data_IF_119213743522
#
_entry.id   IF_119213743522
#
_cell.length_a   1.000
_cell.length_b   1.000
_cell.length_c   1.000
_cell.angle_alpha   90.00
_cell.angle_beta   90.00
_cell.angle_gamma   90.00
#
_symmetry.space_group_name_H-M   'P 1'
#
loop_
_entity.id
_entity.type
_entity.pdbx_description
1 polymer ?
#
# COMPACT_ATOMS: atom_id res chain seq x y z
N UNK A 1 27.39 -12.08 -4.48
CA UNK A 1 26.58 -11.23 -5.23
C UNK A 1 25.80 -12.10 -6.18
N UNK A 2 24.78 -12.29 -6.37
CA UNK A 2 23.90 -12.88 -7.64
C UNK A 2 24.09 -11.45 -8.79
N UNK A 3 24.96 -11.53 -10.17
CA UNK A 3 25.04 -10.72 -11.01
C UNK A 3 23.22 -10.38 -11.34
N UNK A 4 23.27 -9.13 -11.31
CA UNK A 4 21.48 -8.82 -11.46
C UNK A 4 21.32 -9.05 -13.15
N UNK A 5 20.36 -9.56 -13.12
CA UNK A 5 19.94 -10.26 -13.59
C UNK A 5 19.52 -8.92 -14.91
N UNK A 6 19.96 -8.90 -16.14
CA UNK A 6 19.96 -7.63 -17.16
C UNK A 6 18.50 -7.45 -17.61
N UNK A 7 17.65 -8.82 -17.60
CA UNK A 7 16.11 -9.05 -17.74
C UNK A 7 15.29 -8.54 -16.19
N UNK A 8 15.31 -8.98 -15.35
CA UNK A 8 14.91 -8.03 -14.01
C UNK A 8 14.79 -6.66 -14.35
N UNK A 9 15.96 -6.55 -14.54
CA UNK A 9 16.28 -4.78 -14.31
C UNK A 9 15.70 -4.26 -15.06
N UNK A 10 15.93 -4.96 -16.67
CA UNK A 10 15.16 -4.20 -18.14
C UNK A 10 13.49 -4.11 -17.84
N UNK A 11 12.58 -4.76 -17.57
CA UNK A 11 11.66 -4.90 -17.25
C UNK A 11 11.00 -4.40 -16.02
N UNK A 12 11.91 -4.03 -14.59
CA UNK A 12 11.46 -3.00 -13.93
C UNK A 12 11.50 -1.44 -14.66
N UNK A 13 12.62 -1.29 -15.09
CA UNK A 13 12.57 0.33 -15.66
C UNK A 13 11.85 0.47 -16.78
N UNK A 14 11.18 -0.80 -17.47
CA UNK A 14 9.66 -0.71 -18.48
C UNK A 14 8.63 0.07 -17.90
N UNK A 15 8.86 -0.72 -16.39
CA UNK A 15 7.07 -0.15 -15.55
C UNK A 15 7.50 1.19 -15.33
N UNK A 16 8.82 1.10 -14.80
CA UNK A 16 8.85 2.26 -14.20
C UNK A 16 8.58 3.74 -15.17
N UNK A 17 9.29 3.37 -16.70
CA UNK A 17 8.80 4.09 -17.48
C UNK A 17 7.37 4.51 -17.51
N UNK A 18 6.61 3.41 -17.83
CA UNK A 18 5.47 3.14 -18.02
C UNK A 18 4.58 4.06 -17.14
N UNK A 19 4.84 3.56 -16.04
CA UNK A 19 4.06 4.26 -14.85
C UNK A 19 4.42 6.08 -15.08
N UNK A 20 5.53 6.33 -14.98
CA UNK A 20 6.09 7.59 -15.17
C UNK A 20 5.57 8.49 -16.37
N UNK A 21 5.77 8.15 -17.78
CA UNK A 21 4.92 8.43 -18.80
C UNK A 21 2.95 8.37 -18.20
N UNK A 22 2.56 7.19 -18.05
CA UNK A 22 1.18 7.95 -17.45
C UNK A 22 0.85 8.59 -16.33
N UNK A 23 1.68 8.86 -15.42
CA UNK A 23 1.34 10.02 -14.05
C UNK A 23 1.46 11.53 -15.11
N UNK A 24 2.53 11.73 -16.02
CA UNK A 24 2.57 12.63 -17.01
C UNK A 24 1.44 13.40 -18.00
N UNK A 25 1.10 11.69 -18.64
CA UNK A 25 -0.49 11.64 -19.26
C UNK A 25 -1.62 12.36 -18.78
N UNK A 26 -1.51 11.79 -17.38
CA UNK A 26 -2.78 12.13 -16.72
C UNK A 26 -3.45 13.55 -16.14
N UNK A 27 -2.26 14.18 -16.61
CA UNK A 27 -2.62 15.74 -16.46
C UNK A 27 -3.69 16.04 -17.94
N UNK A 28 -3.56 15.21 -18.63
CA UNK A 28 -4.56 15.45 -19.94
C UNK A 28 -6.15 14.77 -19.68
N UNK A 29 -5.90 13.92 -19.10
CA UNK A 29 -6.67 12.80 -18.35
C UNK A 29 -8.23 13.49 -17.98
N UNK A 30 -9.41 13.58 -18.56
CA UNK A 30 -10.42 14.30 -17.99
C UNK A 30 -10.11 15.14 -17.29
N UNK A 31 -9.35 16.44 -18.35
CA UNK A 31 -8.70 17.67 -18.35
C UNK A 31 -10.28 18.34 -17.59
N UNK A 32 -9.60 19.39 -16.37
CA UNK A 32 -10.70 20.16 -16.08
C UNK A 32 -10.53 21.19 -17.39
N UNK A 33 -11.10 22.43 -17.03
CA UNK A 33 -11.14 23.98 -17.91
C UNK A 33 -9.92 24.41 -16.84
N UNK A 34 -9.79 24.48 -15.89
CA UNK A 34 -8.99 25.18 -15.30
C UNK A 34 -8.09 24.01 -13.83
N UNK A 35 -6.78 24.09 -13.71
CA UNK A 35 -6.32 23.05 -12.62
C UNK A 35 -5.44 23.53 -11.63
N UNK A 36 -6.25 25.15 -11.32
CA UNK A 36 -5.67 26.29 -10.48
C UNK A 36 -6.64 26.34 -9.71
N UNK A 37 -8.05 25.25 -9.58
CA UNK A 37 -8.76 25.29 -8.42
C UNK A 37 -8.41 24.15 -7.72
N UNK A 38 -8.14 24.17 -6.21
CA UNK A 38 -7.94 22.77 -5.32
C UNK A 38 -8.94 21.66 -5.51
N UNK A 39 -9.60 21.52 -5.48
CA UNK A 39 -10.54 20.45 -5.69
C UNK A 39 -10.48 20.03 -7.59
N UNK A 40 -10.15 20.39 -8.18
CA UNK A 40 -9.42 19.75 -9.51
C UNK A 40 -8.50 19.18 -9.14
N UNK A 41 -7.30 20.19 -8.74
CA UNK A 41 -6.47 19.49 -8.27
C UNK A 41 -6.18 18.28 -7.46
N UNK A 42 -6.94 18.53 -6.59
CA UNK A 42 -6.46 17.45 -4.96
C UNK A 42 -7.41 16.79 -5.13
N UNK A 43 -8.48 16.77 -5.67
CA UNK A 43 -9.91 15.72 -5.61
C UNK A 43 -10.28 15.24 -6.98
N UNK A 44 -9.58 15.74 -8.39
CA UNK A 44 -9.86 14.97 -9.63
C UNK A 44 -11.17 15.58 -9.94
N UNK A 45 -11.54 16.60 -9.83
CA UNK A 45 -13.04 17.46 -10.06
C UNK A 45 -14.17 16.69 -9.05
N UNK A 46 -13.77 15.65 -8.15
CA UNK A 46 -15.02 14.65 -7.57
C UNK A 46 -15.57 13.52 -9.02
N UNK A 47 -14.43 13.57 -9.89
CA UNK A 47 -15.04 12.82 -11.14
C UNK A 47 -15.09 11.30 -10.55
N UNK A 48 -14.65 10.94 -9.85
CA UNK A 48 -13.77 9.34 -9.82
C UNK A 48 -15.16 8.46 -9.43
N UNK A 49 -15.89 7.33 -10.49
CA UNK A 49 -16.58 6.21 -10.28
C UNK A 49 -15.97 4.87 -9.64
N UNK A 50 -16.56 4.36 -9.74
CA UNK A 50 -16.52 3.16 -8.46
C UNK A 50 -15.23 2.40 -8.99
N UNK A 51 -14.95 2.17 -10.39
CA UNK A 51 -13.91 1.56 -10.75
C UNK A 51 -12.18 2.00 -10.21
N UNK A 52 -12.13 3.56 -10.92
CA UNK A 52 -11.17 4.09 -10.53
C UNK A 52 -11.31 4.72 -8.82
N UNK A 53 -12.32 4.86 -8.76
CA UNK A 53 -12.16 4.83 -6.77
C UNK A 53 -11.53 3.73 -6.33
N UNK A 54 -12.36 2.56 -6.76
CA UNK A 54 -11.88 0.91 -6.16
C UNK A 54 -10.36 1.09 -6.12
N UNK A 55 -9.40 0.98 -7.60
CA UNK A 55 -8.24 1.15 -7.38
C UNK A 55 -7.65 2.28 -6.43
N UNK A 56 -8.19 3.48 -6.78
CA UNK A 56 -7.13 4.34 -5.99
C UNK A 56 -7.49 4.11 -4.28
N UNK A 57 -8.76 4.18 -3.67
CA UNK A 57 -9.06 3.75 -2.54
C UNK A 57 -8.11 2.41 -1.72
N UNK A 58 -8.52 1.36 -2.57
CA UNK A 58 -8.00 0.07 -2.45
C UNK A 58 -6.55 0.16 -2.22
N UNK A 59 -5.85 0.61 -3.86
CA UNK A 59 -4.49 1.24 -3.94
C UNK A 59 -4.08 1.70 -2.75
N UNK A 60 -4.25 2.34 -1.95
CA UNK A 60 -3.94 3.47 -0.57
C UNK A 60 -3.79 2.25 0.19
N UNK A 61 -4.50 1.35 0.63
CA UNK A 61 -3.98 0.11 1.73
C UNK A 61 -2.77 -0.50 0.79
N UNK A 62 -2.51 -1.04 -0.17
CA UNK A 62 -1.60 -1.44 -1.16
C UNK A 62 -0.28 -0.93 -1.41
N UNK A 63 0.82 -0.75 -0.53
CA UNK A 63 1.90 0.03 -0.19
C UNK A 63 2.90 -0.53 -0.67
N UNK A 64 4.33 -0.16 -0.22
CA UNK A 64 5.62 -1.04 0.44
C UNK A 64 5.32 -1.54 1.43
N UNK A 65 4.44 -0.83 2.29
CA UNK A 65 4.50 -1.13 3.80
C UNK A 65 3.97 -2.70 3.93
N UNK A 66 2.82 -3.28 2.97
CA UNK A 66 2.00 -4.37 2.64
C UNK A 66 3.07 -5.36 1.51
N UNK A 67 3.84 -5.26 1.31
CA UNK A 67 4.71 -6.03 0.06
C UNK A 67 6.02 -6.56 1.08
N UNK A 68 6.53 -5.59 1.81
CA UNK A 68 8.21 -5.49 2.06
C UNK A 68 7.42 -5.73 3.92
N UNK A 69 7.09 -4.52 4.33
CA UNK A 69 7.32 -4.78 5.86
C UNK A 69 6.01 -5.86 6.44
N UNK A 70 5.34 -6.10 6.08
CA UNK A 70 4.40 -6.98 6.81
C UNK A 70 4.72 -8.47 5.95
N UNK A 71 5.33 -9.13 5.50
CA UNK A 71 6.16 -10.01 4.97
C UNK A 71 7.50 -10.06 6.19
N UNK A 72 8.02 -9.16 6.04
CA UNK A 72 9.13 -8.90 6.95
C UNK A 72 9.08 -9.00 8.35
N UNK A 73 7.76 -9.03 8.88
CA UNK A 73 7.13 -9.51 10.18
C UNK A 73 7.34 -10.47 10.41
N UNK A 74 6.61 -11.43 9.49
CA UNK A 74 6.15 -12.63 9.66
C UNK A 74 7.35 -13.38 9.81
N UNK A 75 8.32 -12.80 8.69
CA UNK A 75 9.26 -13.52 8.65
C UNK A 75 10.34 -13.63 9.83
N UNK A 76 10.52 -12.31 10.58
CA UNK A 76 11.42 -12.19 11.80
C UNK A 76 10.62 -12.24 13.07
N UNK A 77 9.08 -12.07 13.16
CA UNK A 77 8.78 -11.89 14.13
C UNK A 77 6.89 -13.05 14.51
N UNK A 78 7.08 -13.86 13.37
CA UNK A 78 6.16 -14.97 13.00
C UNK A 78 4.42 -14.56 13.42
N UNK A 79 3.90 -15.07 14.25
CA UNK A 79 2.29 -14.16 14.29
C UNK A 79 1.80 -12.91 14.19
N UNK A 80 2.70 -12.80 14.88
CA UNK A 80 2.15 -11.03 15.28
C UNK A 80 2.16 -10.36 14.12
N UNK A 81 2.87 -10.53 12.80
CA UNK A 81 2.59 -10.15 11.64
C UNK A 81 1.25 -9.49 10.94
N UNK A 82 0.66 -10.81 10.90
CA UNK A 82 -0.93 -11.13 10.58
C UNK A 82 -2.07 -10.16 11.31
N UNK A 83 -1.29 -9.05 12.36
CA UNK A 83 -1.95 -7.85 12.64
C UNK A 83 -2.80 -7.12 11.80
N UNK A 84 -1.70 -7.05 10.32
CA UNK A 84 -2.45 -6.47 9.08
C UNK A 84 -3.80 -6.93 8.59
N UNK A 85 -4.32 -7.76 8.99
CA UNK A 85 -5.36 -8.53 8.37
C UNK A 85 -6.23 -8.07 9.07
N UNK A 86 -6.57 -8.25 10.47
CA UNK A 86 -7.81 -8.00 10.95
C UNK A 86 -8.16 -6.58 11.53
N UNK A 87 -6.75 -5.41 11.11
CA UNK A 87 -7.19 -3.86 11.35
C UNK A 87 -7.98 -3.81 10.31
N UNK A 88 -7.50 -4.13 8.52
CA UNK A 88 -8.16 -3.46 7.57
C UNK A 88 -9.72 -4.22 7.54
N UNK A 89 -9.75 -5.04 8.08
CA UNK A 89 -11.64 -5.91 8.28
C UNK A 89 -12.47 -5.48 9.21
N UNK A 90 -10.98 -4.87 10.40
CA UNK A 90 -12.53 -4.33 11.36
C UNK A 90 -12.75 -2.50 10.84
N UNK A 91 -12.05 -2.11 10.18
CA UNK A 91 -12.36 -0.85 9.82
C UNK A 91 -13.66 -0.59 8.86
N UNK A 92 -13.75 -1.40 8.43
CA UNK A 92 -15.07 -1.61 7.20
C UNK A 92 -16.38 -1.43 7.23
N UNK A 93 -17.17 -1.88 8.46
CA UNK A 93 -18.47 -1.53 9.19
C UNK A 93 -18.30 -0.22 9.41
N UNK A 94 -17.20 0.41 10.41
CA UNK A 94 -17.13 2.12 10.65
C UNK A 94 -17.53 3.02 9.26
N UNK A 95 -16.18 2.72 8.28
CA UNK A 95 -16.08 3.28 7.50
C UNK A 95 -17.28 3.26 6.45
N UNK A 96 -18.15 2.20 6.31
CA UNK A 96 -19.23 2.04 5.82
C UNK A 96 -20.72 3.23 6.13
N UNK A 97 -20.64 3.50 7.22
CA UNK A 97 -21.44 4.14 7.78
C UNK A 97 -21.04 6.02 7.75
N UNK A 98 -19.74 5.74 8.52
CA UNK A 98 -19.06 7.52 8.62
C UNK A 98 -18.80 7.99 7.34
N UNK A 99 -17.58 7.23 5.93
CA UNK A 99 -17.52 7.90 5.06
C UNK A 99 -18.66 8.71 4.30
N UNK A 100 -19.25 8.21 3.63
CA UNK A 100 -20.55 8.34 3.05
C UNK A 100 -21.09 9.39 3.42
N UNK A 101 -21.11 9.50 4.75
CA UNK A 101 -21.74 10.91 4.93
C UNK A 101 -20.89 11.94 5.74
N UNK A 102 -19.67 11.87 5.80
CA UNK A 102 -18.98 12.82 5.52
C UNK A 102 -18.65 13.26 4.26
N UNK A 103 -18.62 12.34 3.29
CA UNK A 103 -18.60 12.58 1.55
C UNK A 103 -19.71 13.65 1.29
N UNK A 104 -20.81 13.69 2.18
CA UNK A 104 -22.21 14.09 1.37
C UNK A 104 -21.85 15.31 2.19
N UNK A 105 -21.13 15.89 3.17
CA UNK A 105 -21.32 17.10 4.11
C UNK A 105 -20.11 17.88 3.23
N UNK A 106 -18.70 17.38 3.25
CA UNK A 106 -17.64 17.64 2.48
C UNK A 106 -18.19 18.20 0.96
N UNK A 107 -19.21 17.62 0.21
CA UNK A 107 -19.64 18.12 -1.07
C UNK A 107 -20.56 19.12 -1.10
N UNK A 108 -21.51 19.28 -0.19
CA UNK A 108 -22.63 20.01 -0.20
C UNK A 108 -21.57 21.51 0.10
N UNK A 109 -20.54 21.44 1.16
CA UNK A 109 -20.03 23.05 2.02
C UNK A 109 -19.20 22.78 0.90
N UNK A 110 -18.76 22.55 0.26
CA UNK A 110 -17.34 22.40 -0.91
C UNK A 110 -15.66 22.41 0.17
N UNK A 111 -16.22 21.40 0.97
CA UNK A 111 -15.13 21.28 1.66
C UNK A 111 -13.84 20.15 0.56
N UNK A 112 -12.15 20.62 1.00
CA UNK A 112 -11.36 19.64 -0.02
C UNK A 112 -10.35 18.82 0.86
N UNK A 113 -10.38 19.39 2.05
CA UNK A 113 -9.59 19.33 3.11
C UNK A 113 -10.59 18.18 4.70
N UNK A 114 -9.77 17.76 5.26
CA UNK A 114 -10.29 17.28 6.56
C UNK A 114 -10.13 18.97 7.17
N UNK A 115 -9.69 19.72 7.06
CA UNK A 115 -8.97 20.35 7.75
C UNK A 115 -10.21 21.59 7.73
N UNK A 116 -10.97 21.89 6.80
CA UNK A 116 -12.00 22.63 6.32
C UNK A 116 -12.90 21.86 6.71
N UNK A 117 -13.45 20.78 6.71
CA UNK A 117 -13.93 20.32 7.63
C UNK A 117 -14.61 20.35 9.23
N UNK A 118 -13.30 20.78 9.73
CA UNK A 118 -13.25 21.23 11.17
C UNK A 118 -13.27 21.95 10.71
N UNK A 119 -12.92 23.19 10.84
CA UNK A 119 -13.14 24.65 10.26
C UNK A 119 -14.68 24.95 9.92
N UNK A 120 -15.33 24.12 9.38
CA UNK A 120 -16.42 24.62 9.04
C UNK A 120 -17.49 24.24 10.44
N UNK A 121 -17.26 23.29 11.18
CA UNK A 121 -17.95 22.36 11.76
C UNK A 121 -17.95 22.91 13.58
N UNK A 122 -16.91 23.74 13.66
CA UNK A 122 -16.54 24.30 14.79
C UNK A 122 -16.13 25.77 14.82
N UNK A 123 -16.10 26.26 13.66
CA UNK A 123 -15.65 27.75 13.47
C UNK A 123 -14.54 28.21 13.91
N UNK A 124 -13.34 27.47 14.00
CA UNK A 124 -11.92 27.60 14.79
C UNK A 124 -11.07 26.83 13.81
N UNK A 125 -10.52 28.14 13.40
CA UNK A 125 -8.65 28.01 12.98
C UNK A 125 -7.71 27.45 13.35
N UNK A 126 -7.65 27.85 14.51
CA UNK A 126 -6.65 27.29 15.62
C UNK A 126 -6.71 25.64 15.30
N UNK A 127 -7.84 25.24 15.44
CA UNK A 127 -8.19 23.69 15.34
C UNK A 127 -8.12 23.10 13.68
N UNK A 128 -8.34 23.41 13.31
CA UNK A 128 -8.37 23.36 11.69
C UNK A 128 -6.60 23.33 11.46
N UNK A 129 -6.33 24.40 11.78
CA UNK A 129 -4.23 24.27 11.56
C UNK A 129 -3.67 23.18 12.47
N UNK A 130 -4.35 22.56 13.87
CA UNK A 130 -3.89 22.14 14.45
C UNK A 130 -4.19 20.23 13.92
N UNK A 131 -5.34 19.83 12.98
CA UNK A 131 -5.77 18.84 12.11
C UNK A 131 -4.58 18.81 11.03
N UNK A 132 -4.23 20.12 10.69
CA UNK A 132 -3.76 19.68 9.06
C UNK A 132 -2.21 19.63 9.54
N UNK A 133 -1.85 20.18 11.03
CA UNK A 133 -0.20 19.74 10.83
C UNK A 133 -0.33 18.22 12.00
N UNK A 134 -1.35 18.15 12.17
CA UNK A 134 -1.41 16.41 12.84
C UNK A 134 -1.37 15.49 11.62
N UNK A 135 -2.15 16.11 10.37
CA UNK A 135 -2.10 15.28 8.72
C UNK A 135 -0.93 15.00 8.41
N UNK A 136 0.34 16.21 8.37
CA UNK A 136 1.32 16.63 8.22
C UNK A 136 2.48 15.39 9.02
N UNK A 137 2.18 15.45 10.07
CA UNK A 137 3.38 14.83 11.11
C UNK A 137 2.74 13.10 10.56
N UNK A 138 1.65 12.37 10.82
CA UNK A 138 1.46 11.14 10.46
C UNK A 138 1.62 11.10 9.08
N UNK A 139 1.77 12.22 8.07
CA UNK A 139 2.18 11.35 6.73
C UNK A 139 3.74 11.12 6.59
N UNK A 140 4.42 11.59 7.39
CA UNK A 140 5.86 11.68 6.77
C UNK A 140 6.66 10.32 7.28
N UNK A 141 6.28 9.96 8.43
CA UNK A 141 6.87 8.25 8.52
C UNK A 141 5.96 7.41 7.25
N UNK A 142 4.83 7.67 7.01
CA UNK A 142 4.16 6.82 5.68
C UNK A 142 5.04 7.14 4.63
N UNK A 143 5.32 8.38 4.26
CA UNK A 143 5.86 8.71 2.88
C UNK A 143 7.81 7.49 3.24
N UNK A 144 8.46 7.97 4.25
CA UNK A 144 9.17 6.91 4.84
C UNK A 144 9.26 5.86 4.51
N UNK A 145 8.23 5.06 4.75
CA UNK A 145 7.71 3.72 4.31
C UNK A 145 8.27 3.57 2.85
N UNK A 146 7.78 4.05 2.49
CA UNK A 146 7.94 3.58 0.69
C UNK A 146 9.09 3.96 0.01
N UNK A 147 9.64 4.85 0.58
CA UNK A 147 10.98 4.70 0.16
C UNK A 147 12.07 3.56 0.83
N UNK A 148 11.72 3.20 2.05
CA UNK A 148 12.70 2.04 2.45
C UNK A 148 12.24 0.99 1.74
N UNK A 149 10.70 0.77 1.00
CA UNK A 149 10.16 -0.45 0.42
C UNK A 149 11.01 0.05 -1.15
N UNK A 150 11.25 0.44 -1.78
CA UNK A 150 11.94 0.94 -2.97
C UNK A 150 13.19 0.80 -2.64
N UNK A 151 13.80 0.85 -1.74
CA UNK A 151 15.26 0.89 -1.22
C UNK A 151 15.50 -0.58 -1.32
N UNK A 152 14.61 -1.46 -0.67
CA UNK A 152 14.80 -2.96 -0.52
C UNK A 152 14.57 -3.86 -1.87
N UNK A 153 13.89 -3.42 -2.76
CA UNK A 153 13.88 -3.63 -4.12
C UNK A 153 15.33 -3.64 -4.86
N UNK A 154 15.64 -2.27 -4.78
CA UNK A 154 16.71 -1.61 -5.41
C UNK A 154 18.57 -2.65 -5.32
N UNK A 155 18.10 -2.63 -3.20
CA UNK A 155 19.40 -3.70 -2.67
C UNK A 155 19.01 -4.71 -3.45
N UNK A 156 18.01 -5.17 -3.50
CA UNK A 156 17.95 -6.92 -4.47
C UNK A 156 18.09 -6.95 -5.82
N UNK A 157 18.17 -5.83 -6.61
CA UNK A 157 18.91 -5.68 -7.70
C UNK A 157 20.20 -5.27 -7.66
N UNK A 158 20.88 -5.13 -6.73
CA UNK A 158 22.35 -4.98 -6.31
C UNK A 158 22.46 -3.30 -6.75
N UNK A 159 21.68 -2.55 -6.89
CA UNK A 159 21.84 -1.22 -6.85
C UNK A 159 21.51 -0.55 -5.54
N UNK A 160 23.16 -0.38 -4.86
CA UNK A 160 23.47 1.03 -3.70
C UNK A 160 23.52 2.24 -4.22
N UNK A 161 23.19 2.71 -3.16
CA UNK A 161 23.56 4.20 -3.11
C UNK A 161 21.69 4.78 -2.86
N UNK A 162 21.93 6.18 -2.18
CA UNK A 162 20.41 7.01 -2.51
C UNK A 162 20.10 7.91 -3.79
N UNK A 163 21.15 7.80 -4.51
CA UNK A 163 20.60 8.45 -5.61
C UNK A 163 19.37 8.18 -6.48
N UNK A 164 19.15 6.44 -6.76
CA UNK A 164 17.91 6.28 -7.88
C UNK A 164 16.75 6.78 -6.40
N UNK A 165 16.79 6.36 -5.61
CA UNK A 165 15.44 6.92 -4.96
C UNK A 165 15.24 8.51 -4.78
N UNK A 166 16.43 9.20 -4.50
CA UNK A 166 16.08 11.00 -4.81
C UNK A 166 15.42 10.85 -6.14
N UNK A 167 16.13 10.27 -6.93
CA UNK A 167 15.62 10.54 -8.45
C UNK A 167 13.97 10.39 -9.10
N UNK A 168 14.14 8.68 -8.50
CA UNK A 168 12.32 8.40 -8.21
C UNK A 168 11.19 9.09 -7.65
N UNK A 169 11.84 9.66 -6.35
CA UNK A 169 10.94 10.62 -5.88
C UNK A 169 11.17 12.06 -5.97
N UNK A 170 12.39 12.76 -7.37
CA UNK A 170 11.96 13.69 -7.76
C UNK A 170 10.66 13.67 -9.13
N UNK A 171 11.27 12.62 -9.93
CA UNK A 171 10.02 11.84 -10.91
C UNK A 171 8.42 12.21 -10.44
N UNK A 172 8.39 11.43 -9.37
CA UNK A 172 6.74 11.37 -8.68
C UNK A 172 6.94 12.64 -8.27
N UNK A 173 7.27 13.03 -7.65
CA UNK A 173 6.95 14.94 -7.53
C UNK A 173 6.44 15.91 -8.38
N UNK A 174 7.37 15.57 -9.51
CA UNK A 174 7.39 16.66 -10.68
C UNK A 174 5.76 15.99 -11.04
N UNK A 175 5.45 15.09 -11.44
CA UNK A 175 4.09 14.17 -12.23
C UNK A 175 2.80 14.27 -11.40
N UNK A 176 2.94 14.57 -10.10
CA UNK A 176 1.61 14.67 -9.02
C UNK A 176 1.49 16.03 -9.30
N UNK A 177 2.61 17.16 -9.12
CA UNK A 177 2.71 18.40 -9.37
C UNK A 177 1.82 18.64 -10.61
N UNK A 178 2.17 18.30 -11.65
CA UNK A 178 1.72 18.15 -12.72
C UNK A 178 0.22 18.15 -12.83
N UNK A 179 -0.05 16.84 -12.58
CA UNK A 179 -1.77 16.11 -12.56
C UNK A 179 -2.67 16.07 -11.64
N UNK A 180 -1.75 16.34 -10.27
CA UNK A 180 -2.74 16.41 -9.31
C UNK A 180 -3.01 15.08 -8.95
N UNK A 181 -4.43 14.98 -8.14
CA UNK A 181 -4.55 13.48 -7.33
C UNK A 181 -5.18 12.20 -9.44
N UNK A 182 -4.91 12.62 -10.92
CA UNK A 182 -5.16 11.99 -11.35
C UNK A 182 -3.99 11.04 -11.81
N UNK A 183 -2.87 11.64 -11.65
CA UNK A 183 -1.84 10.90 -11.80
C UNK A 183 -1.22 9.47 -10.91
N UNK A 184 -2.27 9.56 -9.67
CA UNK A 184 -2.03 8.10 -8.64
C UNK A 184 -3.18 7.23 -8.80
N UNK A 185 -4.48 8.35 -9.30
CA UNK A 185 -5.64 7.51 -9.73
C UNK A 185 -5.28 6.32 -10.86
N UNK A 186 -4.56 7.30 -12.22
CA UNK A 186 -4.35 6.25 -13.64
C UNK A 186 -3.45 5.27 -13.03
N UNK A 187 -2.34 5.43 -12.26
CA UNK A 187 -1.21 4.80 -11.82
C UNK A 187 -1.81 3.06 -11.03
N UNK A 188 -2.39 3.83 -10.11
CA UNK A 188 -3.44 2.36 -9.02
C UNK A 188 -3.70 1.95 -10.07
N UNK A 189 -4.43 1.54 -11.74
CA UNK A 189 -4.87 0.81 -11.68
C UNK A 189 -3.69 -0.14 -12.32
N UNK A 190 -2.63 0.09 -12.73
CA UNK A 190 -1.30 -0.79 -13.49
C UNK A 190 -0.69 -1.25 -12.03
N UNK A 191 -0.44 -0.58 -11.28
CA UNK A 191 0.10 -1.05 -9.82
C UNK A 191 -0.56 -2.25 -9.11
N UNK A 192 -2.17 -1.97 -9.40
CA UNK A 192 -3.25 -2.75 -8.47
C UNK A 192 -2.80 -4.52 -9.18
N UNK A 193 -3.21 -4.28 -10.75
CA UNK A 193 -3.24 -5.44 -11.89
C UNK A 193 -1.89 -6.24 -11.06
N UNK A 194 -1.00 -5.58 -11.53
CA UNK A 194 0.92 -6.11 -11.46
C UNK A 194 0.52 -6.84 -9.91
N UNK A 195 0.18 -5.71 -8.76
CA UNK A 195 0.01 -6.82 -6.97
C UNK A 195 -0.80 -8.16 -7.17
N UNK A 196 -1.95 -7.95 -7.58
CA UNK A 196 -3.02 -9.19 -7.92
C UNK A 196 -1.85 -10.08 -9.22
N UNK A 197 -1.35 -9.85 -9.79
CA UNK A 197 -1.08 -10.78 -10.59
C UNK A 197 -0.31 -11.69 -10.07
N UNK A 198 0.86 -10.51 -9.58
CA UNK A 198 2.28 -11.07 -8.47
C UNK A 198 1.51 -12.57 -7.75
N UNK A 199 0.74 -11.83 -6.62
CA UNK A 199 0.37 -12.79 -5.42
C UNK A 199 -0.41 -13.99 -5.79
N UNK A 200 -1.01 -13.68 -6.71
CA UNK A 200 -1.88 -15.26 -7.46
C UNK A 200 -0.76 -16.34 -7.76
N UNK A 201 0.26 -15.40 -8.70
CA UNK A 201 0.96 -16.47 -9.49
C UNK A 201 1.60 -16.97 -7.81
N UNK A 202 2.26 -15.84 -7.02
CA UNK A 202 3.39 -16.22 -5.74
C UNK A 202 2.51 -17.55 -5.21
N UNK A 203 1.25 -17.38 -4.83
CA UNK A 203 0.44 -18.11 -4.07
C UNK A 203 -0.10 -19.69 -4.33
N UNK A 204 0.11 -19.54 -5.71
CA UNK A 204 0.09 -20.82 -6.48
C UNK A 204 1.59 -21.96 -6.76
N UNK A 205 2.50 -21.01 -7.62
CA UNK A 205 4.03 -21.42 -7.83
C UNK A 205 4.83 -21.96 -6.37
N UNK A 206 4.92 -21.15 -5.30
CA UNK A 206 6.06 -21.22 -4.21
C UNK A 206 5.74 -22.43 -3.81
N UNK A 207 4.09 -22.98 -3.27
CA UNK A 207 3.90 -23.81 -2.97
C UNK A 207 4.16 -24.96 -3.29
N UNK A 208 3.31 -24.59 -4.91
CA UNK A 208 4.02 -26.44 -5.01
C UNK A 208 5.34 -26.90 -5.41
N UNK A 209 5.89 -25.86 -5.19
CA UNK A 209 7.78 -26.16 -5.50
C UNK A 209 8.59 -25.98 -4.10
N UNK A 210 7.24 -26.28 -2.95
CA UNK A 210 8.26 -26.32 -1.61
C UNK A 210 7.06 -27.63 -0.70
N UNK A 211 6.95 -28.51 -1.87
CA UNK A 211 5.83 -29.50 -1.12
C UNK A 211 4.92 -28.96 -0.57
N UNK A 212 4.08 -27.97 -0.40
CA UNK A 212 2.64 -27.93 -0.05
C UNK A 212 2.46 -26.58 0.75
N UNK A 213 1.82 -26.19 1.35
CA UNK A 213 1.23 -25.46 2.51
C UNK A 213 1.60 -26.25 4.08
N UNK A 214 1.33 -27.48 4.18
CA UNK A 214 1.82 -27.77 5.14
C UNK A 214 3.98 -27.82 5.27
N UNK A 215 4.30 -28.22 4.36
CA UNK A 215 5.54 -28.00 4.60
C UNK A 215 5.99 -26.11 4.61
N UNK A 216 5.34 -25.31 4.26
CA UNK A 216 5.65 -23.82 4.53
C UNK A 216 5.51 -23.52 5.88
N UNK A 217 4.24 -24.02 6.40
CA UNK A 217 3.30 -23.80 7.85
C UNK A 217 4.41 -24.32 8.81
N UNK A 218 5.00 -26.08 8.19
CA UNK A 218 6.14 -26.26 8.95
C UNK A 218 7.40 -26.14 9.46
N UNK A 219 7.86 -25.49 8.33
CA UNK A 219 9.05 -24.91 8.66
C UNK A 219 8.77 -23.29 9.20
N UNK A 220 8.08 -22.83 9.17
CA UNK A 220 7.84 -21.83 10.00
C UNK A 220 7.70 -21.89 11.22
N UNK A 221 6.86 -23.14 11.77
CA UNK A 221 6.89 -23.69 13.33
C UNK A 221 8.01 -23.60 13.60
N UNK A 222 8.89 -24.50 13.10
CA UNK A 222 10.00 -25.12 13.24
C UNK A 222 11.27 -23.75 13.69
N UNK A 223 10.81 -23.00 13.06
CA UNK A 223 12.15 -21.81 12.98
C UNK A 223 11.52 -21.12 14.31
N UNK A 224 10.37 -21.33 15.10
CA UNK A 224 9.52 -20.28 16.15
C UNK A 224 9.78 -21.45 17.07
N UNK A 225 9.96 -22.51 16.81
CA UNK A 225 9.89 -23.31 17.99
C UNK A 225 11.43 -23.00 18.75
N UNK A 226 12.12 -23.02 19.83
CA UNK A 226 11.03 -23.31 20.90
C UNK A 226 9.90 -21.99 21.58
N UNK A 227 10.11 -20.95 21.01
CA UNK A 227 8.95 -20.12 21.00
C UNK A 227 7.68 -20.14 20.72
N UNK A 228 6.78 -19.32 20.37
CA UNK A 228 5.38 -19.18 20.18
C UNK A 228 5.11 -19.90 19.00
N UNK A 229 5.82 -19.95 18.38
CA UNK A 229 5.37 -21.00 16.86
C UNK A 229 4.40 -20.15 15.82
N UNK A 230 3.71 -20.91 15.26
CA UNK A 230 3.05 -19.69 14.43
C UNK A 230 2.05 -19.43 14.85
N UNK A 231 1.58 -19.90 16.29
CA UNK A 231 0.43 -19.18 17.36
C UNK A 231 0.84 -18.06 18.18
N UNK A 232 -0.35 -17.02 18.18
CA UNK A 232 0.56 -16.14 19.28
C UNK A 232 0.32 -16.17 20.71
N UNK A 233 1.21 -16.12 21.25
CA UNK A 233 0.77 -16.68 22.69
C UNK A 233 -0.42 -15.95 23.36
N UNK A 234 -1.18 -16.44 24.76
CA UNK A 234 -1.93 -15.67 25.17
C UNK A 234 -1.43 -14.13 25.59
N UNK A 235 0.11 -13.73 26.30
CA UNK A 235 0.45 -12.77 26.75
C UNK A 235 0.26 -11.78 25.68
N UNK A 236 0.61 -12.45 24.37
CA UNK A 236 0.85 -11.30 22.81
C UNK A 236 -0.73 -10.94 23.31
N UNK A 237 -1.79 -11.42 22.89
CA UNK A 237 -2.93 -11.42 22.65
C UNK A 237 -3.59 -9.74 22.31
N UNK A 238 -3.40 -9.09 23.94
CA UNK A 238 -3.44 -7.66 24.07
C UNK A 238 -3.01 -6.81 23.20
N UNK A 239 -1.68 -6.87 23.13
CA UNK A 239 -0.63 -6.01 22.60
C UNK A 239 -1.03 -6.12 21.09
N UNK A 240 -1.34 -7.57 20.80
CA UNK A 240 -1.91 -7.49 18.97
C UNK A 240 -3.25 -7.12 19.02
N UNK A 241 -4.29 -7.26 19.86
CA UNK A 241 -5.87 -6.54 19.47
C UNK A 241 -5.44 -5.34 19.84
N UNK A 242 -5.15 -4.31 20.84
CA UNK A 242 -5.03 -2.98 20.51
C UNK A 242 -3.90 -2.22 19.61
N UNK A 243 -2.91 -3.04 18.72
CA UNK A 243 -2.54 -2.69 17.77
C UNK A 243 -3.50 -2.88 15.91
N UNK A 244 -4.19 -3.74 16.47
CA UNK A 244 -4.84 -4.16 15.32
C UNK A 244 -5.97 -3.15 15.57
N UNK A 245 -6.62 -2.53 16.63
CA UNK A 245 -7.79 -1.63 16.73
C UNK A 245 -7.19 -0.06 15.78
N UNK A 246 -5.93 -0.21 16.69
CA UNK A 246 -5.57 1.48 16.81
C UNK A 246 -5.36 1.38 15.02
N UNK A 247 -4.63 0.69 14.35
CA UNK A 247 -4.57 0.87 12.79
C UNK A 247 -5.41 0.90 12.15
N UNK A 248 -6.34 0.15 12.82
CA UNK A 248 -8.11 0.65 12.32
C UNK A 248 -8.63 1.54 12.10
N UNK A 249 -8.54 1.74 13.50
CA UNK A 249 -8.81 3.68 13.67
C UNK A 249 -8.12 4.87 12.74
N UNK A 250 -6.88 4.44 12.80
CA UNK A 250 -5.87 5.42 11.87
C UNK A 250 -6.05 5.44 10.77
N UNK A 251 -6.32 4.22 10.04
CA UNK A 251 -6.30 4.08 8.46
C UNK A 251 -6.96 4.73 7.79
N UNK A 252 -8.01 5.41 7.92
CA UNK A 252 -8.75 6.14 6.94
C UNK A 252 -9.27 7.70 7.46
N UNK A 253 -8.16 7.92 8.58
CA UNK A 253 -8.02 9.30 8.90
C UNK A 253 -6.88 9.86 8.06
N UNK A 254 -5.95 9.62 7.63
CA UNK A 254 -5.06 9.75 7.14
C UNK A 254 -5.59 10.75 5.88
N UNK A 255 -4.63 12.10 5.67
CA UNK A 255 -5.49 13.06 4.81
C UNK A 255 -5.25 12.53 3.47
N UNK A 256 -4.66 12.04 2.86
CA UNK A 256 -4.56 10.76 1.50
C UNK A 256 -5.90 10.33 1.62
N UNK A 257 -5.95 9.14 2.46
CA UNK A 257 -7.37 8.49 2.30
C UNK A 257 -8.35 9.38 2.36
N UNK A 258 -8.43 10.17 3.26
CA UNK A 258 -9.58 10.81 3.12
C UNK A 258 -9.78 11.39 1.69
N UNK A 259 -8.19 12.31 1.38
CA UNK A 259 -8.51 12.50 -0.29
C UNK A 259 -9.27 12.18 -1.64
N UNK A 260 -8.95 10.82 -1.30
CA UNK A 260 -9.31 9.41 -2.09
C UNK A 260 -10.74 9.17 -1.85
N UNK A 261 -11.36 9.25 -1.18
CA UNK A 261 -12.83 9.29 -0.74
C UNK A 261 -13.68 10.33 -0.97
N UNK A 262 -13.14 11.72 -1.01
CA UNK A 262 -13.91 13.03 -1.64
C UNK A 262 -13.48 13.43 -2.82
N UNK A 263 -12.68 12.57 -3.36
CA UNK A 263 -12.63 12.42 -4.97
C UNK A 263 -13.65 11.42 -5.21
N UNK A 264 -14.44 10.46 -4.96
CA UNK A 264 -15.29 10.07 -5.39
C UNK A 264 -16.77 10.74 -6.41
N UNK A 265 -17.18 10.59 -7.15
CA UNK A 265 -18.28 10.91 -7.88
C UNK A 265 -19.73 11.39 -7.18
N UNK A 266 -19.32 9.97 -6.57
CA UNK A 266 -21.36 9.99 -5.69
C UNK A 266 -21.26 9.61 -4.52
N UNK A 267 -22.12 9.62 -3.35
CA UNK A 267 -22.17 8.72 -2.34
C UNK A 267 -22.48 7.28 -2.31
N UNK A 268 -23.01 6.73 -3.51
CA UNK A 268 -22.67 4.97 -4.14
C UNK A 268 -21.66 4.43 -4.17
N UNK A 269 -20.97 5.53 -5.30
CA UNK A 269 -19.60 5.16 -5.33
C UNK A 269 -18.68 4.55 -4.18
N UNK A 270 -19.14 5.45 -2.93
CA UNK A 270 -18.05 5.11 -1.87
C UNK A 270 -18.70 3.86 -0.66
N UNK A 271 -20.06 3.73 -1.05
CA UNK A 271 -21.00 2.66 -0.20
C UNK A 271 -20.17 1.11 -1.37
N UNK A 272 -20.58 1.09 -2.19
CA UNK A 272 -19.75 -0.12 -3.56
C UNK A 272 -18.56 -0.20 -2.99
N UNK A 273 -17.55 0.55 -2.82
CA UNK A 273 -16.28 0.55 -2.53
C UNK A 273 -15.68 0.24 -1.46
N UNK A 274 -16.55 0.42 -0.35
CA UNK A 274 -16.73 0.15 1.30
C UNK A 274 -16.91 -1.15 1.02
N UNK A 275 -18.11 -1.93 0.53
CA UNK A 275 -18.56 -2.84 0.59
C UNK A 275 -17.20 -4.24 -0.31
N UNK A 276 -16.64 -3.59 -1.37
CA UNK A 276 -16.31 -4.36 -2.23
C UNK A 276 -14.10 -4.85 -1.63
N UNK A 277 -13.74 -3.73 -0.51
CA UNK A 277 -12.59 -3.23 -0.32
C UNK A 277 -12.18 -4.29 0.89
N UNK A 278 -13.16 -5.15 1.58
CA UNK A 278 -12.61 -7.10 2.24
C UNK A 278 -11.90 -7.74 0.97
N UNK A 279 -11.89 -7.46 -0.43
CA UNK A 279 -10.89 -8.30 -1.44
C UNK A 279 -9.82 -7.78 -1.32
N UNK A 280 -9.46 -6.80 -0.69
CA UNK A 280 -8.05 -6.52 -0.88
C UNK A 280 -7.61 -6.79 0.39
N UNK A 281 -8.21 -7.03 1.51
CA UNK A 281 -8.11 -7.74 3.02
C UNK A 281 -7.23 -9.08 3.24
N UNK A 282 -8.15 -9.97 1.77
CA UNK A 282 -7.63 -11.25 1.45
C UNK A 282 -6.50 -11.18 1.09
N UNK A 283 -6.16 -10.28 0.22
CA UNK A 283 -5.01 -10.19 -0.90
C UNK A 283 -3.79 -9.81 -0.16
N UNK A 284 -3.65 -8.90 1.48
CA UNK A 284 -3.40 -8.65 2.01
C UNK A 284 -2.92 -10.27 2.70
N UNK A 285 -3.50 -10.81 3.14
CA UNK A 285 -3.39 -12.13 4.00
C UNK A 285 -2.65 -12.98 3.37
N UNK A 286 -2.51 -13.21 1.72
CA UNK A 286 -2.23 -13.87 0.95
C UNK A 286 -0.38 -13.46 0.74
N UNK A 287 -0.40 -12.02 0.76
CA UNK A 287 1.14 -11.76 0.36
C UNK A 287 1.83 -11.52 1.95
N UNK A 288 1.11 -11.62 3.23
CA UNK A 288 1.39 -11.55 4.39
C UNK A 288 2.55 -13.21 4.55
N UNK A 289 1.64 -13.71 4.14
CA UNK A 289 2.75 -15.15 3.92
C UNK A 289 3.92 -16.02 3.20
N UNK A 290 3.80 -14.56 2.00
CA UNK A 290 5.31 -14.76 1.83
C UNK A 290 6.57 -14.67 2.39
N UNK A 291 5.86 -13.89 3.51
CA UNK A 291 7.09 -14.30 5.07
C UNK A 291 7.32 -15.72 5.43
N UNK A 292 6.06 -16.58 5.86
CA UNK A 292 6.75 -18.20 5.67
C UNK A 292 6.59 -18.96 4.54
N UNK A 293 6.71 -18.27 3.33
CA UNK A 293 7.18 -19.11 1.95
C UNK A 293 8.51 -18.75 1.82
N UNK A 294 9.12 -17.56 2.57
CA UNK A 294 11.00 -17.41 2.90
C UNK A 294 11.21 -18.15 3.26
N UNK A 295 10.35 -18.42 4.70
CA UNK A 295 11.13 -19.17 5.54
C UNK A 295 11.59 -20.29 5.17
N UNK A 296 10.71 -21.25 4.62
CA UNK A 296 10.09 -22.37 3.93
C UNK A 296 11.06 -22.75 2.99
N UNK A 297 11.62 -21.38 1.94
CA UNK A 297 12.36 -21.50 1.02
C UNK A 297 13.69 -21.77 1.68
N UNK A 298 14.34 -21.49 2.82
CA UNK A 298 15.44 -20.70 3.15
C UNK A 298 16.04 -19.55 2.84
N UNK A 299 14.91 -18.71 2.03
CA UNK A 299 16.15 -17.12 2.03
C UNK A 299 16.23 -16.52 2.75
N UNK A 300 17.22 -16.21 2.84
CA UNK A 300 17.92 -15.19 3.47
C UNK A 300 18.09 -13.80 3.19
N UNK A 301 17.62 -12.83 4.11
CA UNK A 301 17.52 -11.13 3.64
C UNK A 301 19.12 -10.93 3.55
N UNK A 302 19.45 -9.59 2.57
CA UNK A 302 20.33 -9.14 2.51
C UNK A 302 21.18 -8.17 3.18
N UNK A 303 22.21 -9.01 4.12
CA UNK A 303 22.75 -8.66 5.85
C UNK A 303 21.86 -8.44 6.60
N UNK A 304 21.36 -7.55 7.66
CA UNK A 304 20.20 -7.87 8.13
C UNK A 304 18.83 -7.53 7.95
N UNK A 305 18.89 -6.84 7.06
CA UNK A 305 17.21 -6.25 6.42
C UNK A 305 16.22 -7.33 6.09
N UNK A 306 15.24 -7.46 7.11
CA UNK A 306 14.67 -8.42 6.51
C UNK A 306 13.47 -7.45 5.62
N UNK A 307 13.55 -6.51 5.52
CA UNK A 307 12.46 -6.03 4.15
C UNK A 307 13.41 -6.80 2.89
N UNK A 308 14.41 -7.29 2.55
CA UNK A 308 14.84 -7.16 1.49
C UNK A 308 14.30 -8.79 0.84
N UNK A 309 13.41 -9.71 2.24
CA UNK A 309 13.41 -10.98 2.27
C UNK A 309 12.39 -11.28 0.89
N UNK A 310 11.15 -10.32 0.74
CA UNK A 310 10.39 -10.59 -0.58
C UNK A 310 10.55 -11.03 -1.85
N UNK A 311 12.10 -9.23 -2.19
CA UNK A 311 12.73 -9.37 -3.16
C UNK A 311 13.22 -10.35 -3.44
N UNK A 312 14.23 -10.72 -2.44
CA UNK A 312 15.26 -11.89 -2.60
C UNK A 312 14.42 -13.33 -2.94
N UNK A 313 13.28 -13.46 -2.18
CA UNK A 313 12.52 -14.97 -2.19
C UNK A 313 12.01 -14.61 -3.70
N UNK A 314 11.62 -13.69 -4.82
CA UNK A 314 11.44 -13.61 -6.00
C UNK A 314 12.16 -13.82 -7.27
N UNK A 315 13.87 -13.46 -6.66
CA UNK A 315 14.82 -13.83 -7.66
C UNK A 315 14.85 -14.92 -7.27
N UNK A 316 14.94 -15.81 -6.30
CA UNK A 316 15.17 -17.16 -5.90
C UNK A 316 14.19 -17.95 -7.04
N UNK A 317 12.95 -17.73 -6.44
CA UNK A 317 11.87 -18.65 -6.75
C UNK A 317 11.09 -18.35 -8.14
N UNK A 318 11.93 -17.58 -8.87
CA UNK A 318 11.19 -17.23 -10.72
C UNK A 318 12.07 -17.03 -10.97
N UNK A 319 11.17 -16.80 -12.11
CA UNK A 319 12.10 -16.48 -14.13
C UNK A 319 12.75 -14.75 -13.82
N UNK A 320 13.46 -14.35 -14.32
CA UNK A 320 14.36 -13.31 -13.84
C UNK A 320 13.20 -12.45 -14.27
N UNK A 321 12.47 -12.17 -15.53
CA UNK A 321 11.47 -11.53 -16.24
C UNK A 321 10.36 -11.27 -15.10
N UNK A 322 9.69 -12.71 -14.29
CA UNK A 322 8.72 -12.29 -13.46
C UNK A 322 9.40 -11.56 -12.37
N UNK A 323 10.30 -12.36 -11.70
CA UNK A 323 10.91 -11.25 -10.74
C UNK A 323 11.01 -9.70 -10.74
N UNK A 324 10.89 -9.20 -12.13
CA UNK A 324 11.11 -7.43 -12.47
C UNK A 324 9.51 -7.36 -12.70
N UNK A 325 8.57 -8.16 -13.25
CA UNK A 325 7.33 -7.49 -12.90
C UNK A 325 7.17 -7.35 -11.05
N UNK A 326 7.57 -8.53 -10.44
CA UNK A 326 7.33 -8.30 -8.86
C UNK A 326 7.62 -6.92 -8.27
N UNK A 327 9.19 -6.50 -8.68
CA UNK A 327 9.64 -4.95 -8.37
C UNK A 327 8.91 -3.83 -8.74
#
# INVERSE_FOLDING_TARGET
>A
MSDVSGVAFGVFIFFFLLVTVLGFAAARWRRAEALDHLDEWGLGGRSFGTFIAWFLIGGDLYTAYTFVAVPALLYAGSAIGFFAVPYTIVVYPLIFLFLPRLWSVSHRHGYVTPADFVQGRYDSRPLALVVALTGILATMPYIALQLVGIEAVLKAMGILGEWPIIIAFGILAAYTYSSGLRAPALIAFVKDTLIYLTIIVAVIVIPSKLGGWDAIFGAAEEKFTPGPGVILPATGQLGYATLALGSALALFLYPHSITGVLAASNRDVLKRNMSALPLYSLALGLIALLGYMAIAAGTKPIGTDANTIVPVLFQEMFPSWFAGIAF
#
